data_IF_692631142914
#
_entry.id   IF_692631142914
#
_cell.length_a   1.000
_cell.length_b   1.000
_cell.length_c   1.000
_cell.angle_alpha   90.00
_cell.angle_beta   90.00
_cell.angle_gamma   90.00
#
_symmetry.space_group_name_H-M   'P 1'
#
loop_
_entity.id
_entity.type
_entity.pdbx_description
1 polymer ?
#
# COMPACT_ATOMS: atom_id res chain seq x y z
N UNK A 1 -22.14 15.67 14.80
CA UNK A 1 -21.49 14.59 15.15
C UNK A 1 -19.91 14.79 14.37
N UNK A 2 -18.70 15.41 14.88
CA UNK A 2 -17.52 14.88 13.57
C UNK A 2 -16.89 13.91 13.59
N UNK A 3 -16.91 13.46 12.22
CA UNK A 3 -16.56 12.02 12.12
C UNK A 3 -15.44 11.54 13.05
N UNK A 4 -15.17 10.68 13.67
CA UNK A 4 -13.97 10.09 14.96
C UNK A 4 -13.05 9.42 13.46
N UNK A 5 -12.24 10.81 13.34
CA UNK A 5 -10.96 10.82 12.68
C UNK A 5 -9.63 10.18 13.18
N UNK A 6 -8.92 9.37 12.16
CA UNK A 6 -7.88 8.55 12.59
C UNK A 6 -6.79 8.82 11.76
N UNK A 7 -5.51 9.43 12.51
CA UNK A 7 -4.34 9.89 11.73
C UNK A 7 -3.24 8.50 11.53
N UNK A 8 -2.39 8.66 10.22
CA UNK A 8 -1.55 7.57 10.17
C UNK A 8 -1.01 7.98 10.06
N UNK A 9 0.50 7.25 10.34
CA UNK A 9 1.81 7.87 10.19
C UNK A 9 2.58 6.56 9.11
N UNK A 10 2.51 7.72 8.21
CA UNK A 10 3.05 6.75 6.90
C UNK A 10 4.38 6.26 7.25
N UNK A 11 4.91 5.08 6.69
CA UNK A 11 6.18 4.51 6.75
C UNK A 11 6.42 3.59 5.09
N UNK A 12 6.78 4.47 3.91
CA UNK A 12 6.36 4.43 2.36
C UNK A 12 8.38 3.51 2.34
N UNK A 13 8.63 2.90 0.84
CA UNK A 13 9.33 2.31 0.25
C UNK A 13 10.69 3.62 0.50
N UNK A 14 11.49 3.41 1.53
CA UNK A 14 12.63 4.81 1.53
C UNK A 14 14.00 4.54 0.55
N UNK A 15 14.14 3.66 -0.53
CA UNK A 15 15.00 3.16 -1.64
C UNK A 15 14.54 2.71 -3.43
N UNK A 16 13.91 1.75 -2.88
CA UNK A 16 13.42 1.58 -4.67
C UNK A 16 11.30 1.58 -3.91
N UNK A 17 10.71 2.04 -5.20
CA UNK A 17 9.75 2.32 -5.33
C UNK A 17 9.20 1.08 -6.04
N UNK A 18 7.82 0.32 -5.75
CA UNK A 18 7.13 -1.01 -6.67
C UNK A 18 8.42 -1.92 -6.77
N UNK A 19 9.77 -2.08 -5.88
CA UNK A 19 10.79 -3.24 -5.97
C UNK A 19 11.01 -3.25 -4.84
N UNK A 20 11.82 -4.53 -4.83
CA UNK A 20 12.34 -5.11 -3.74
C UNK A 20 13.47 -4.03 -2.75
N UNK A 21 13.58 -3.87 -2.03
CA UNK A 21 14.59 -2.99 -1.26
C UNK A 21 15.90 -4.04 -0.82
N UNK A 22 16.92 -3.39 -1.68
CA UNK A 22 18.38 -4.36 -1.62
C UNK A 22 19.16 -4.11 -0.65
N UNK A 23 18.92 -2.57 0.29
CA UNK A 23 19.91 -2.19 1.06
C UNK A 23 20.04 -3.43 2.36
N UNK A 24 21.15 -3.08 3.29
CA UNK A 24 21.14 -3.79 4.40
C UNK A 24 20.55 -3.79 5.65
N UNK A 25 19.79 -4.94 6.23
CA UNK A 25 19.03 -5.06 6.81
C UNK A 25 19.01 -3.96 8.37
N UNK A 26 20.16 -3.75 8.59
CA UNK A 26 20.34 -3.28 9.40
C UNK A 26 20.07 -1.49 9.11
N UNK A 27 20.48 -1.07 7.90
CA UNK A 27 20.15 0.08 7.55
C UNK A 27 18.73 0.55 7.23
N UNK A 28 17.93 -0.68 6.74
CA UNK A 28 16.42 -0.69 6.62
C UNK A 28 15.65 -0.59 7.81
N UNK A 29 16.02 -1.42 8.68
CA UNK A 29 15.46 -1.36 10.35
C UNK A 29 15.88 0.45 10.87
N UNK A 30 17.04 1.25 10.82
CA UNK A 30 17.75 2.05 11.63
C UNK A 30 16.73 3.29 10.90
N UNK A 31 16.59 2.98 9.68
CA UNK A 31 16.15 4.37 9.02
C UNK A 31 14.04 4.35 9.05
N UNK A 32 13.94 3.35 9.35
CA UNK A 32 12.23 2.90 9.56
C UNK A 32 11.97 3.58 10.89
N UNK A 33 13.13 2.95 12.15
CA UNK A 33 12.93 3.35 13.47
C UNK A 33 12.99 4.90 13.57
N UNK A 34 13.73 5.73 12.54
CA UNK A 34 14.23 7.17 12.77
C UNK A 34 13.12 7.62 12.68
N UNK A 35 12.54 7.61 11.02
CA UNK A 35 11.18 8.08 10.74
C UNK A 35 9.59 7.58 11.66
N UNK A 36 9.67 6.84 12.13
CA UNK A 36 8.71 6.01 13.07
C UNK A 36 8.94 6.73 14.28
N UNK A 37 9.85 7.27 14.74
CA UNK A 37 10.18 7.92 15.86
C UNK A 37 9.87 9.68 15.95
N UNK A 38 9.99 9.58 14.77
CA UNK A 38 9.39 11.39 14.73
C UNK A 38 7.99 11.59 14.53
N UNK A 39 7.42 10.39 13.84
CA UNK A 39 6.12 10.12 13.54
C UNK A 39 4.98 9.96 15.01
N UNK A 40 5.63 9.18 15.39
CA UNK A 40 4.77 8.67 16.87
C UNK A 40 4.27 9.19 18.08
N UNK A 41 4.49 10.83 18.43
CA UNK A 41 4.09 11.62 18.86
C UNK A 41 2.72 11.84 18.37
N UNK A 42 2.45 12.18 17.18
CA UNK A 42 1.43 12.59 16.34
C UNK A 42 0.43 11.49 15.45
N UNK A 43 0.46 10.74 15.28
CA UNK A 43 -0.66 9.27 14.47
C UNK A 43 -0.95 8.45 15.46
N UNK A 44 -1.84 7.74 15.22
CA UNK A 44 -3.01 6.85 15.71
C UNK A 44 -2.25 5.62 15.72
N UNK A 45 -2.09 5.30 15.12
CA UNK A 45 -0.97 4.47 14.13
C UNK A 45 -0.06 3.65 12.95
N UNK A 46 0.54 3.30 12.89
CA UNK A 46 1.66 3.05 11.62
C UNK A 46 1.23 2.75 10.37
N UNK A 47 1.25 3.11 9.26
CA UNK A 47 0.97 2.66 8.26
C UNK A 47 2.11 2.64 6.57
N UNK A 48 2.59 1.09 6.71
CA UNK A 48 3.89 0.80 6.00
C UNK A 48 3.23 0.43 4.71
N UNK A 49 3.46 1.76 4.10
CA UNK A 49 2.79 2.22 2.76
C UNK A 49 3.55 2.07 1.45
N UNK A 50 2.72 1.11 0.86
CA UNK A 50 3.70 0.58 -0.63
C UNK A 50 4.73 -0.20 -0.33
N UNK A 51 5.00 -1.39 0.62
CA UNK A 51 6.02 -1.83 0.56
C UNK A 51 5.94 -2.96 -0.42
N UNK A 52 7.33 -3.68 -0.66
CA UNK A 52 7.53 -4.84 -1.88
C UNK A 52 7.93 -5.66 -1.56
N UNK A 53 8.45 -6.27 -0.62
CA UNK A 53 8.82 -7.44 -0.13
C UNK A 53 8.49 -8.04 1.18
N UNK A 54 8.39 -9.24 1.90
CA UNK A 54 8.16 -9.67 2.84
C UNK A 54 9.19 -9.40 3.70
N UNK A 55 10.42 -9.24 3.10
CA UNK A 55 11.42 -9.24 4.32
C UNK A 55 11.53 -7.26 4.88
N UNK A 56 11.09 -7.02 3.71
CA UNK A 56 11.12 -5.48 4.27
C UNK A 56 10.01 -5.14 5.42
N UNK A 57 8.95 -5.63 5.27
CA UNK A 57 7.60 -6.14 6.11
C UNK A 57 8.23 -6.30 7.42
N UNK A 58 8.79 -7.75 7.71
CA UNK A 58 9.50 -7.72 8.76
C UNK A 58 10.74 -6.82 9.04
N UNK A 59 11.59 -6.11 8.54
CA UNK A 59 12.02 -5.18 9.02
C UNK A 59 11.87 -3.89 9.67
N UNK A 60 10.79 -3.44 8.95
CA UNK A 60 9.57 -2.51 9.49
C UNK A 60 9.06 -2.79 10.63
N UNK A 61 8.02 -4.14 10.85
CA UNK A 61 7.50 -4.56 11.77
C UNK A 61 8.71 -4.33 12.90
N UNK A 62 9.26 -4.68 12.91
CA UNK A 62 10.99 -5.19 13.59
C UNK A 62 11.17 -3.99 14.38
N UNK A 63 11.37 -2.41 13.55
CA UNK A 63 11.68 -1.38 13.52
C UNK A 63 10.73 -0.42 14.53
N UNK A 64 9.37 -1.07 14.17
CA UNK A 64 7.87 -0.54 15.18
C UNK A 64 7.81 -0.67 16.29
N UNK A 65 8.50 -1.84 16.27
CA UNK A 65 7.88 -2.68 18.04
C UNK A 65 7.69 -2.33 19.28
N UNK A 66 8.80 -1.34 19.50
CA UNK A 66 8.87 -0.29 20.59
C UNK A 66 8.13 0.83 20.63
N UNK A 67 7.38 1.17 19.76
CA UNK A 67 6.17 1.94 19.83
C UNK A 67 5.01 1.67 20.37
N UNK A 68 4.85 0.42 20.35
CA UNK A 68 3.63 -0.19 20.80
C UNK A 68 2.45 0.34 20.33
N UNK A 69 2.64 1.10 18.86
CA UNK A 69 1.51 1.41 18.53
C UNK A 69 0.64 0.26 17.47
N UNK A 70 -0.41 -0.10 16.95
CA UNK A 70 -1.59 -0.50 16.08
C UNK A 70 -0.65 -0.42 15.21
N UNK A 71 -0.78 -1.58 13.76
CA UNK A 71 -0.07 -0.80 12.14
C UNK A 71 -0.91 -1.31 11.21
N UNK A 72 -1.16 -0.82 9.61
CA UNK A 72 -1.77 -1.22 8.84
C UNK A 72 -0.95 -1.57 7.86
N UNK A 73 -0.64 -2.90 7.74
CA UNK A 73 0.05 -3.00 6.19
C UNK A 73 -0.41 -2.82 4.90
N UNK A 74 0.21 -1.97 4.10
CA UNK A 74 0.19 -1.68 2.45
C UNK A 74 1.00 -2.47 1.99
N UNK A 75 0.57 -3.68 1.45
CA UNK A 75 1.46 -4.38 0.34
C UNK A 75 0.92 -3.79 -1.18
N UNK A 76 2.46 -3.77 -1.50
CA UNK A 76 2.51 -3.35 -3.23
C UNK A 76 2.59 -4.67 -4.13
N UNK A 77 1.45 -4.49 -5.18
CA UNK A 77 1.77 -5.42 -6.50
C UNK A 77 1.64 -5.55 -7.89
N UNK A 78 2.51 -5.24 -8.79
CA UNK A 78 2.67 -4.40 -9.46
C UNK A 78 1.30 -5.26 -10.88
N UNK A 79 1.83 -6.59 -10.53
CA UNK A 79 1.07 -7.18 -11.84
C UNK A 79 1.08 -9.02 -10.93
N UNK A 80 0.23 -9.47 -11.71
CA UNK A 80 -0.07 -10.63 -11.09
C UNK A 80 -0.37 -11.18 -9.57
N UNK A 81 0.18 -11.84 -9.18
CA UNK A 81 -0.07 -12.41 -7.64
C UNK A 81 0.42 -12.72 -6.61
N UNK A 82 1.87 -12.40 -7.20
CA UNK A 82 3.21 -11.71 -6.16
C UNK A 82 3.77 -10.51 -6.00
N UNK A 83 4.07 -10.47 -4.89
CA UNK A 83 5.32 -9.09 -4.25
C UNK A 83 5.65 -8.89 -5.57
N UNK A 84 6.62 -8.05 -5.27
CA UNK A 84 7.55 -7.50 -6.52
C UNK A 84 9.24 -8.22 -6.06
N UNK A 85 8.95 -8.86 -4.91
CA UNK A 85 10.25 -9.59 -4.57
C UNK A 85 9.66 -11.51 -5.21
N UNK A 86 8.77 -11.86 -5.26
CA UNK A 86 8.18 -12.82 -5.63
C UNK A 86 7.61 -13.83 -4.72
N UNK A 87 7.52 -13.28 -3.54
CA UNK A 87 6.64 -14.39 -2.33
C UNK A 87 5.32 -13.70 -2.65
N UNK A 88 4.60 -14.73 -2.02
CA UNK A 88 2.51 -14.15 -1.90
C UNK A 88 2.33 -13.00 -0.99
N UNK A 89 1.16 -12.91 -0.75
CA UNK A 89 0.69 -11.98 0.47
C UNK A 89 0.54 -12.45 1.57
N UNK A 90 0.38 -14.00 1.34
CA UNK A 90 0.00 -14.91 2.51
C UNK A 90 1.63 -15.09 3.33
N UNK A 91 2.54 -14.93 2.45
CA UNK A 91 3.89 -15.05 3.26
C UNK A 91 3.92 -13.87 4.22
N UNK A 92 3.94 -12.96 4.06
CA UNK A 92 3.74 -11.58 5.15
C UNK A 92 3.44 -11.97 6.35
N UNK A 93 2.10 -12.42 6.39
CA UNK A 93 0.92 -12.78 7.14
C UNK A 93 1.65 -14.15 8.26
N UNK A 94 2.59 -15.41 7.32
CA UNK A 94 2.65 -16.27 8.26
C UNK A 94 4.16 -16.32 8.75
N UNK A 95 4.85 -15.72 7.99
CA UNK A 95 6.04 -15.99 8.38
C UNK A 95 6.76 -14.58 9.33
N UNK A 96 5.72 -13.69 9.86
CA UNK A 96 5.92 -12.88 10.41
C UNK A 96 5.01 -12.83 11.64
N UNK A 97 5.73 -12.33 12.97
CA UNK A 97 4.57 -11.72 14.19
C UNK A 97 4.30 -10.92 14.21
N UNK A 98 2.73 -10.97 14.46
CA UNK A 98 2.52 -10.07 13.90
C UNK A 98 1.27 -9.56 15.53
N UNK A 99 1.63 -8.74 16.32
CA UNK A 99 1.26 -8.19 17.75
C UNK A 99 -0.04 -7.06 17.96
N UNK A 100 0.20 -6.48 16.65
CA UNK A 100 -0.43 -4.79 16.77
C UNK A 100 -1.08 -4.62 15.59
N UNK A 101 -1.54 -5.56 14.33
CA UNK A 101 -1.92 -5.51 13.28
C UNK A 101 -3.41 -5.10 12.83
N UNK A 102 -3.22 -4.20 12.32
CA UNK A 102 -5.09 -3.61 12.01
C UNK A 102 -5.69 -4.31 11.09
N UNK A 103 -4.66 -4.88 9.97
CA UNK A 103 -5.30 -5.59 8.98
C UNK A 103 -4.05 -5.46 7.63
N UNK A 104 -4.62 -5.63 6.32
CA UNK A 104 -3.79 -5.57 5.41
C UNK A 104 -4.46 -5.12 4.16
N UNK A 105 -4.02 -4.43 3.44
CA UNK A 105 -4.55 -3.46 1.78
C UNK A 105 -3.11 -3.33 0.64
N UNK A 106 -3.71 -3.87 -0.33
CA UNK A 106 -3.14 -4.20 -1.50
C UNK A 106 -3.09 -2.53 -1.78
N UNK A 107 -1.55 -1.60 -1.69
CA UNK A 107 -1.25 -0.16 -1.81
C UNK A 107 -1.51 0.02 -3.02
N UNK A 108 -1.26 1.42 -3.98
CA UNK A 108 -0.85 1.41 -4.77
C UNK A 108 -1.01 0.33 -6.05
N UNK A 109 -2.14 -0.07 -6.13
CA UNK A 109 -3.05 -1.19 -6.93
C UNK A 109 -3.72 -0.89 -7.88
N UNK A 110 -3.90 -1.89 -9.18
CA UNK A 110 -4.61 -1.01 -10.02
C UNK A 110 -6.04 -2.15 -9.91
N UNK A 111 -7.32 -1.77 -9.96
CA UNK A 111 -8.74 -2.43 -9.33
C UNK A 111 -8.52 -3.61 -9.94
N UNK A 112 -7.81 -3.92 -11.53
CA UNK A 112 -8.40 -5.49 -12.06
C UNK A 112 -6.86 -6.15 -11.41
N UNK A 113 -5.89 -5.91 -10.53
CA UNK A 113 -4.54 -6.71 -10.04
C UNK A 113 -5.37 -6.89 -8.91
N UNK A 114 -6.06 -5.72 -8.03
CA UNK A 114 -6.83 -5.98 -6.43
C UNK A 114 -7.82 -7.19 -6.83
N UNK A 115 -8.46 -7.30 -7.89
CA UNK A 115 -9.43 -8.57 -8.66
C UNK A 115 -8.69 -10.05 -8.49
N UNK A 116 -7.49 -9.72 -8.49
CA UNK A 116 -6.78 -10.98 -9.35
C UNK A 116 -6.61 -11.66 -8.09
N UNK A 117 -5.78 -10.98 -6.93
CA UNK A 117 -5.42 -11.22 -5.51
C UNK A 117 -6.70 -11.15 -4.51
N UNK A 118 -7.85 -10.45 -5.02
CA UNK A 118 -9.29 -10.84 -3.55
C UNK A 118 -9.42 -11.84 -2.79
N UNK A 119 -9.23 -13.50 -3.69
CA UNK A 119 -9.57 -14.24 -2.96
C UNK A 119 -8.07 -14.74 -1.81
N UNK A 120 -7.34 -14.49 -2.44
CA UNK A 120 -5.86 -14.35 -1.26
C UNK A 120 -5.96 -13.68 -0.27
N UNK A 121 -6.41 -12.64 -0.45
CA UNK A 121 -6.09 -11.42 0.86
C UNK A 121 -7.22 -12.53 1.70
N UNK A 122 -8.57 -12.43 0.74
CA UNK A 122 -9.99 -12.64 1.66
C UNK A 122 -9.70 -13.91 2.65
N UNK A 123 -8.46 -14.81 2.37
CA UNK A 123 -8.87 -16.30 2.61
C UNK A 123 -7.84 -15.75 4.04
N UNK A 124 -7.17 -14.44 4.66
CA UNK A 124 -6.27 -14.19 5.17
C UNK A 124 -7.07 -14.37 6.53
N UNK A 125 -8.13 -14.27 6.70
CA UNK A 125 -8.87 -13.77 8.00
C UNK A 125 -9.28 -12.47 8.84
N UNK A 126 -8.08 -11.87 8.14
CA UNK A 126 -7.78 -10.31 8.99
C UNK A 126 -8.67 -9.37 8.08
N UNK A 127 -8.60 -8.08 9.07
CA UNK A 127 -9.37 -7.24 7.84
C UNK A 127 -8.62 -6.80 6.85
N UNK A 128 -9.09 -6.03 5.86
CA UNK A 128 -8.60 -6.13 4.82
C UNK A 128 -9.16 -5.05 3.58
N UNK A 129 -8.67 -4.66 2.67
CA UNK A 129 -8.68 -3.89 1.37
C UNK A 129 -7.76 -3.70 0.70
N UNK A 130 -8.05 -1.93 0.03
CA UNK A 130 -6.95 -1.46 -0.73
C UNK A 130 -6.97 -0.27 -0.73
N UNK A 131 -5.87 0.56 -1.69
CA UNK A 131 -5.65 1.56 -2.08
C UNK A 131 -5.82 1.61 -3.47
N UNK A 132 -6.54 2.03 -4.49
CA UNK A 132 -6.78 2.07 -5.86
C UNK A 132 -5.72 2.92 -6.39
N UNK A 133 -5.19 2.86 -7.48
CA UNK A 133 -4.31 3.79 -8.13
C UNK A 133 -4.78 4.08 -9.57
N UNK A 134 -4.86 5.00 -10.15
CA UNK A 134 -4.98 5.47 -11.69
C UNK A 134 -3.75 5.75 -12.79
N UNK A 135 -2.63 4.55 -12.44
CA UNK A 135 -1.50 4.66 -13.30
C UNK A 135 -1.99 3.66 -14.32
N UNK A 136 -1.05 3.90 -15.63
CA UNK A 136 -1.34 3.09 -16.50
C UNK A 136 -0.20 1.61 -16.14
N UNK A 137 0.73 1.39 -15.31
CA UNK A 137 1.37 0.37 -15.24
C UNK A 137 1.96 1.07 -13.67
N UNK A 138 2.55 -0.11 -12.62
CA UNK A 138 2.84 0.10 -11.90
C UNK A 138 4.46 -0.72 -12.25
N UNK A 139 4.86 -1.22 -12.95
CA UNK A 139 5.69 -1.70 -13.05
C UNK A 139 6.05 -1.29 -14.91
N UNK A 140 6.99 -0.10 -14.54
CA UNK A 140 7.26 0.22 -16.24
C UNK A 140 9.02 -0.43 -16.34
N UNK A 141 9.09 -1.04 -17.54
CA UNK A 141 10.34 -1.38 -17.93
C UNK A 141 11.56 -0.80 -17.03
N UNK A 142 12.52 -1.58 -16.58
CA UNK A 142 13.80 -0.67 -16.54
C UNK A 142 13.35 -0.26 -14.64
N UNK A 143 12.43 -0.59 -14.47
CA UNK A 143 12.25 -0.37 -12.85
C UNK A 143 11.64 1.15 -12.36
N UNK A 144 11.01 1.50 -11.30
CA UNK A 144 10.47 3.08 -11.13
C UNK A 144 12.01 3.77 -10.89
N UNK A 145 13.04 3.75 -10.38
CA UNK A 145 14.14 4.82 -10.29
C UNK A 145 14.79 4.61 -11.11
N UNK A 146 14.95 4.08 -12.06
CA UNK A 146 15.84 4.32 -13.37
C UNK A 146 15.12 5.40 -14.32
N UNK A 147 13.64 5.18 -14.47
CA UNK A 147 12.58 5.83 -15.04
C UNK A 147 12.56 6.97 -14.25
N UNK A 148 12.08 7.24 -13.12
CA UNK A 148 12.35 8.47 -12.36
C UNK A 148 13.50 9.04 -12.25
N UNK A 149 14.82 8.55 -12.27
CA UNK A 149 16.26 9.64 -12.61
C UNK A 149 15.96 10.14 -13.93
N UNK A 150 15.70 9.47 -15.36
CA UNK A 150 15.75 9.20 -16.37
C UNK A 150 14.70 10.69 -17.03
N UNK A 151 13.54 10.75 -15.93
CA UNK A 151 12.92 12.24 -15.96
C UNK A 151 13.16 13.22 -15.76
N UNK A 152 12.68 14.49 -17.21
CA UNK A 152 13.13 15.88 -16.58
C UNK A 152 12.44 16.37 -16.05
N UNK A 153 11.60 16.06 -15.15
CA UNK A 153 10.38 17.03 -14.60
C UNK A 153 10.75 15.83 -12.82
N UNK A 154 11.11 14.63 -13.25
CA UNK A 154 10.70 13.38 -12.02
C UNK A 154 9.02 13.18 -11.92
N UNK A 155 8.27 13.84 -12.80
CA UNK A 155 6.74 13.08 -12.36
C UNK A 155 5.98 11.67 -13.14
N UNK A 156 5.57 10.90 -12.23
CA UNK A 156 5.70 9.28 -12.76
C UNK A 156 4.64 9.31 -13.85
N UNK A 157 3.78 10.02 -14.22
CA UNK A 157 2.88 10.08 -15.26
C UNK A 157 3.60 9.95 -16.59
N UNK A 158 4.93 10.71 -16.61
CA UNK A 158 5.81 10.59 -18.04
C UNK A 158 5.99 9.78 -18.59
N UNK A 159 6.23 8.19 -17.43
CA UNK A 159 6.95 6.74 -17.63
C UNK A 159 5.60 5.61 -17.02
N UNK A 160 5.06 6.17 -16.16
CA UNK A 160 3.50 5.28 -15.40
C UNK A 160 2.44 5.01 -15.91
N UNK A 161 2.17 6.64 -16.83
CA UNK A 161 1.01 7.04 -17.53
C UNK A 161 -0.41 7.55 -16.67
N UNK A 162 -1.04 8.06 -17.39
CA UNK A 162 -2.48 8.13 -16.12
C UNK A 162 -3.90 7.72 -17.09
N UNK A 163 -4.15 6.43 -16.80
CA UNK A 163 -5.71 6.47 -17.06
C UNK A 163 -6.74 7.39 -16.90
N UNK A 164 -7.24 7.55 -17.77
CA UNK A 164 -8.39 8.71 -18.04
C UNK A 164 -9.74 7.95 -18.17
N UNK A 165 -10.29 6.56 -18.41
CA UNK A 165 -11.43 5.40 -18.03
C UNK A 165 -12.07 5.66 -16.22
N UNK A 166 -10.79 5.67 -15.46
CA UNK A 166 -11.13 5.33 -13.88
C UNK A 166 -11.54 6.26 -13.23
N UNK A 167 -13.04 6.88 -14.07
CA UNK A 167 -13.61 8.22 -13.52
C UNK A 167 -14.14 7.72 -12.00
N UNK A 168 -14.37 9.24 -10.71
CA UNK A 168 -15.08 8.70 -9.63
C UNK A 168 -16.28 8.03 -9.56
N UNK A 169 -17.16 7.93 -10.74
CA UNK A 169 -18.07 6.35 -10.71
C UNK A 169 -17.85 5.30 -11.61
N UNK A 170 -16.65 5.21 -11.93
CA UNK A 170 -16.32 3.73 -12.65
C UNK A 170 -15.46 3.27 -10.97
N UNK A 171 -14.29 4.00 -10.43
CA UNK A 171 -13.62 4.13 -8.75
C UNK A 171 -15.01 3.06 -7.74
N UNK A 172 -16.30 3.99 -8.01
CA UNK A 172 -17.35 3.51 -6.97
C UNK A 172 -17.61 2.31 -7.58
N UNK A 173 -18.03 1.60 -8.36
CA UNK A 173 -18.68 0.21 -8.91
C UNK A 173 -17.71 -0.09 -8.72
N UNK A 174 -16.15 -0.66 -8.58
CA UNK A 174 -15.20 -1.27 -8.49
C UNK A 174 -15.22 -1.52 -6.42
N UNK A 175 -15.08 -0.22 -5.87
CA UNK A 175 -15.42 -0.16 -4.50
C UNK A 175 -16.76 -1.17 -4.00
N UNK A 176 -17.67 -0.56 -4.51
CA UNK A 176 -18.68 -1.44 -4.13
C UNK A 176 -19.01 -3.06 -4.34
N UNK A 177 -17.96 -3.84 -5.66
CA UNK A 177 -18.11 -5.04 -5.78
C UNK A 177 -16.91 -5.38 -4.78
N UNK A 178 -16.31 -4.54 -4.29
CA UNK A 178 -14.91 -5.22 -3.48
C UNK A 178 -15.64 -5.04 -2.06
N UNK A 179 -16.31 -4.52 -1.88
CA UNK A 179 -16.63 -4.25 -0.01
C UNK A 179 -18.02 -5.15 -0.22
N UNK A 180 -18.52 -5.46 -1.06
CA UNK A 180 -19.51 -6.59 -1.00
C UNK A 180 -18.89 -8.12 -0.95
N UNK A 181 -17.38 -8.12 -1.33
CA UNK A 181 -16.83 -9.46 -1.32
C UNK A 181 -15.92 -9.60 -0.09
N UNK A 182 -16.05 -8.28 1.04
CA UNK A 182 -15.97 -8.53 2.39
C UNK A 182 -14.53 -7.58 2.75
N UNK A 183 -14.07 -6.56 1.72
CA UNK A 183 -12.95 -5.62 2.04
C UNK A 183 -14.06 -4.23 2.67
N UNK A 184 -12.92 -3.85 4.01
CA UNK A 184 -13.43 -3.18 4.86
C UNK A 184 -12.33 -1.80 4.98
N UNK A 185 -11.26 -1.82 4.32
CA UNK A 185 -10.16 -0.69 4.52
C UNK A 185 -10.54 -0.01 2.96
N UNK A 186 -11.31 0.64 2.54
CA UNK A 186 -11.17 1.15 1.27
C UNK A 186 -10.61 3.01 0.82
N UNK A 187 -9.50 2.69 -0.28
CA UNK A 187 -8.87 3.85 -0.63
C UNK A 187 -8.70 4.26 -1.42
N UNK A 188 -8.17 5.44 -2.24
CA UNK A 188 -7.36 6.11 -3.88
C UNK A 188 -5.98 6.09 -3.13
N UNK A 189 -5.48 5.29 -4.10
CA UNK A 189 -3.56 6.03 -4.43
C UNK A 189 -3.71 7.15 -5.31
N UNK A 190 -2.29 7.12 -5.85
CA UNK A 190 -2.08 8.13 -7.05
C UNK A 190 -3.12 8.24 -8.06
N UNK A 191 -3.02 9.11 -8.75
CA UNK A 191 -4.01 9.99 -9.49
C UNK A 191 -5.64 9.83 -9.11
N UNK A 192 -5.65 9.31 -7.59
CA UNK A 192 -7.02 9.34 -7.23
C UNK A 192 -7.22 11.11 -7.13
N UNK A 193 -8.85 11.22 -6.66
CA UNK A 193 -8.86 12.80 -6.55
C UNK A 193 -9.93 12.94 -5.44
N UNK A 194 -10.23 14.10 -4.60
CA UNK A 194 -11.34 13.98 -4.01
C UNK A 194 -12.51 13.71 -3.85
N UNK A 195 -12.72 14.37 -5.78
CA UNK A 195 -14.18 13.27 -6.34
C UNK A 195 -14.57 11.92 -6.44
N UNK A 196 -13.03 11.49 -6.63
CA UNK A 196 -13.41 9.80 -6.30
C UNK A 196 -13.57 9.27 -4.93
N UNK A 197 -13.42 9.77 -3.67
CA UNK A 197 -13.47 9.80 -2.96
C UNK A 197 -14.99 9.81 -2.33
N UNK A 198 -14.85 11.00 -2.97
CA UNK A 198 -16.80 11.68 -2.54
C UNK A 198 -18.01 10.86 -2.85
N UNK A 199 -17.29 9.89 -4.33
CA UNK A 199 -18.17 8.85 -4.25
C UNK A 199 -18.07 7.01 -3.72
N UNK A 200 -16.70 6.87 -3.48
CA UNK A 200 -16.46 5.97 -2.63
C UNK A 200 -17.30 6.14 -1.53
N UNK A 201 -17.53 7.12 -0.63
CA UNK A 201 -18.12 7.08 0.72
C UNK A 201 -20.01 6.85 0.37
N UNK A 202 -20.16 7.13 -0.65
CA UNK A 202 -21.54 6.00 -0.79
C UNK A 202 -21.69 5.07 -0.57
N UNK A 203 -20.59 4.25 -0.60
CA UNK A 203 -20.53 2.60 0.28
C UNK A 203 -20.15 3.02 1.41
N UNK A 204 -20.10 3.89 2.37
CA UNK A 204 -19.84 3.41 3.65
C UNK A 204 -21.10 2.73 4.41
#
# INVERSE_FOLDING_TARGET
>A
QYPHVLIAGGLPPQYLTYEEDTRADDEIRQNFFDQAKLLDPYVDFFYLDVLSSVREFKLVIEAIQDFNKPYLIGAHISEGVNLPSGEKISDIINNINHNNLLGIILSCISPENFQENLNEVKNLGIPFGFKLNAYVTTNPKNGYTNNYNASKTGNPNEFLGQRKDLTPMLMANFVKKFKEAGATILGGCCETRPSHIKEMVKFK
#
